data_IF_271228173050
#
_entry.id   IF_271228173050
#
_cell.length_a   1.000
_cell.length_b   1.000
_cell.length_c   1.000
_cell.angle_alpha   90.00
_cell.angle_beta   90.00
_cell.angle_gamma   90.00
#
_symmetry.space_group_name_H-M   'P 1'
#
loop_
_entity.id
_entity.type
_entity.pdbx_description
1 polymer ?
#
# COMPACT_ATOMS: atom_id res chain seq x y z
N UNK A 1 86.73 -46.65 10.44
CA UNK A 1 85.59 -47.09 9.87
C UNK A 1 84.95 -45.62 9.81
N UNK A 2 84.19 -45.51 9.39
CA UNK A 2 82.77 -44.60 8.76
C UNK A 2 83.28 -43.58 9.55
N UNK A 3 83.70 -41.75 8.89
CA UNK A 3 83.23 -40.97 7.93
C UNK A 3 82.00 -40.21 8.73
N UNK A 4 82.10 -38.95 8.38
CA UNK A 4 81.48 -37.72 9.25
C UNK A 4 80.37 -37.38 7.56
N UNK A 5 79.06 -37.18 8.04
CA UNK A 5 77.85 -37.02 6.87
C UNK A 5 77.87 -35.49 7.57
N UNK A 6 78.01 -34.89 6.32
CA UNK A 6 77.22 -33.20 6.20
C UNK A 6 76.18 -33.49 4.98
N UNK A 7 75.11 -32.59 5.60
CA UNK A 7 74.23 -32.38 4.23
C UNK A 7 72.99 -31.98 5.25
N UNK A 8 72.02 -30.82 5.00
CA UNK A 8 71.87 -29.87 3.69
C UNK A 8 71.11 -29.21 4.29
N UNK A 9 70.93 -27.80 3.73
CA UNK A 9 70.03 -26.98 4.20
C UNK A 9 68.53 -26.69 2.65
N UNK A 10 67.91 -26.98 3.21
CA UNK A 10 66.52 -26.81 2.47
C UNK A 10 65.85 -25.54 2.72
N UNK A 11 66.14 -24.82 1.73
CA UNK A 11 65.34 -23.16 1.16
C UNK A 11 64.11 -23.46 0.55
N UNK A 12 63.00 -23.50 1.77
CA UNK A 12 61.62 -23.47 0.97
C UNK A 12 61.56 -21.88 0.24
N UNK A 13 61.29 -21.90 -0.70
CA UNK A 13 60.61 -20.74 -1.46
C UNK A 13 59.04 -20.87 -1.45
N UNK A 14 58.46 -20.09 -0.67
CA UNK A 14 56.78 -19.56 -0.74
C UNK A 14 56.52 -18.90 -1.31
N UNK A 15 55.87 -18.72 -2.66
CA UNK A 15 55.16 -18.34 -4.04
C UNK A 15 54.08 -17.78 -2.65
N UNK A 16 53.82 -16.36 -2.97
CA UNK A 16 52.46 -15.32 -2.48
C UNK A 16 51.47 -16.11 -3.37
N UNK A 17 50.26 -16.52 -2.86
CA UNK A 17 49.55 -16.28 -3.61
C UNK A 17 48.63 -15.50 -2.75
N UNK A 18 48.02 -13.94 -4.12
CA UNK A 18 47.25 -13.36 -3.36
C UNK A 18 45.88 -13.64 -4.04
N UNK A 19 45.48 -14.24 -3.11
CA UNK A 19 43.75 -14.31 -2.84
C UNK A 19 43.18 -12.94 -3.20
N UNK A 20 42.43 -13.26 -4.51
CA UNK A 20 41.32 -12.23 -5.15
C UNK A 20 40.44 -12.04 -4.94
N UNK A 21 40.22 -10.73 -3.92
CA UNK A 21 38.60 -10.61 -3.20
C UNK A 21 37.56 -10.67 -4.54
N UNK A 22 37.01 -11.87 -4.52
CA UNK A 22 35.78 -11.59 -5.23
C UNK A 22 34.83 -10.20 -4.53
N UNK A 23 34.41 -9.36 -5.57
CA UNK A 23 33.66 -8.23 -5.31
C UNK A 23 32.12 -8.05 -4.67
N UNK A 24 32.37 -7.65 -3.27
CA UNK A 24 31.04 -7.72 -2.61
C UNK A 24 30.34 -6.71 -3.69
N UNK A 25 29.33 -7.75 -4.52
CA UNK A 25 28.20 -7.15 -4.89
C UNK A 25 27.29 -6.43 -3.88
N UNK A 26 27.63 -4.61 -4.35
CA UNK A 26 26.63 -4.03 -3.24
C UNK A 26 24.68 -4.44 -3.15
N UNK A 27 24.34 -5.16 -2.47
CA UNK A 27 23.37 -5.78 -2.10
C UNK A 27 21.90 -4.70 -2.24
N UNK A 28 20.94 -4.74 -3.07
CA UNK A 28 20.17 -3.91 -2.96
C UNK A 28 18.99 -4.16 -1.90
N UNK A 29 19.17 -5.22 -1.28
CA UNK A 29 17.87 -4.79 -0.39
C UNK A 29 17.84 -4.43 0.70
N UNK A 30 17.19 -3.97 1.65
CA UNK A 30 16.87 -3.23 2.40
C UNK A 30 15.58 -2.34 2.17
N UNK A 31 15.05 -2.10 3.06
CA UNK A 31 13.90 -0.95 3.38
C UNK A 31 14.67 0.55 3.50
N UNK A 32 13.75 1.39 2.29
CA UNK A 32 14.05 2.40 1.51
C UNK A 32 12.20 3.25 2.23
N UNK A 33 12.71 4.55 2.31
CA UNK A 33 11.51 5.32 3.36
C UNK A 33 11.41 6.87 1.85
N UNK A 34 10.10 6.59 1.75
CA UNK A 34 9.42 8.38 1.85
C UNK A 34 9.49 9.11 2.65
N UNK A 35 9.46 10.52 2.40
CA UNK A 35 9.74 11.72 2.81
C UNK A 35 8.53 11.55 4.34
N UNK A 36 9.00 11.90 5.55
CA UNK A 36 7.93 11.98 6.86
C UNK A 36 7.32 12.85 6.43
N UNK A 37 6.06 13.23 7.10
CA UNK A 37 4.89 14.03 7.64
C UNK A 37 4.50 13.60 8.51
N UNK A 38 3.97 15.05 9.18
CA UNK A 38 2.78 14.84 10.39
C UNK A 38 1.50 14.22 10.14
N UNK A 39 1.10 13.59 11.07
CA UNK A 39 -0.15 12.93 11.15
C UNK A 39 -0.61 12.81 12.54
N UNK A 40 -1.74 13.17 13.01
CA UNK A 40 -2.20 13.41 14.39
C UNK A 40 -1.29 13.78 14.84
N UNK A 41 -0.88 13.72 16.24
CA UNK A 41 0.02 13.79 17.33
C UNK A 41 1.54 13.32 16.74
N UNK A 42 1.71 12.61 15.79
CA UNK A 42 2.48 11.80 15.43
C UNK A 42 3.25 11.83 13.93
N UNK A 43 3.87 11.32 13.57
CA UNK A 43 4.28 11.30 12.24
C UNK A 43 4.14 10.02 11.01
N UNK A 44 4.54 10.44 9.94
CA UNK A 44 3.94 9.14 9.04
C UNK A 44 4.85 9.18 7.66
N UNK A 45 5.12 8.22 7.22
CA UNK A 45 6.04 7.72 6.14
C UNK A 45 6.02 6.41 4.98
N UNK A 46 5.82 6.71 3.67
CA UNK A 46 5.76 5.59 3.61
C UNK A 46 7.30 4.70 3.03
N UNK A 47 6.80 3.45 3.00
CA UNK A 47 8.15 2.70 2.59
C UNK A 47 7.72 1.55 1.46
N UNK A 48 9.08 1.01 0.92
CA UNK A 48 9.34 -0.26 -0.03
C UNK A 48 10.23 -1.20 0.58
N UNK A 49 9.89 -2.29 1.07
CA UNK A 49 11.49 -3.44 1.14
C UNK A 49 12.25 -4.07 -0.04
N UNK A 50 12.97 -3.83 -0.35
CA UNK A 50 13.61 -4.65 -1.20
C UNK A 50 14.17 -5.91 -1.11
N UNK A 51 13.94 -6.96 -1.53
CA UNK A 51 14.64 -8.19 -1.16
C UNK A 51 16.68 -8.67 -2.13
N UNK A 52 17.30 -9.41 -1.85
CA UNK A 52 18.49 -9.31 -2.18
C UNK A 52 19.10 -8.99 -3.57
N UNK A 53 17.80 -9.69 -4.29
CA UNK A 53 17.93 -9.56 -5.84
C UNK A 53 17.84 -8.23 -6.74
N UNK A 54 17.10 -7.10 -5.58
CA UNK A 54 16.55 -5.44 -5.95
C UNK A 54 14.80 -5.60 -5.89
N UNK A 55 14.57 -7.13 -6.36
CA UNK A 55 13.02 -7.00 -6.42
C UNK A 55 12.21 -6.49 -5.15
N UNK A 56 10.80 -5.94 -5.67
CA UNK A 56 10.41 -5.21 -4.20
C UNK A 56 9.43 -6.36 -3.70
N UNK A 57 8.72 -6.88 -2.08
CA UNK A 57 8.59 -7.26 -1.43
C UNK A 57 7.25 -6.58 -1.05
N UNK A 58 7.49 -5.63 -0.19
CA UNK A 58 6.47 -5.03 0.47
C UNK A 58 6.32 -3.52 -0.02
N UNK A 59 5.25 -2.62 -0.15
CA UNK A 59 5.27 -1.79 0.15
C UNK A 59 3.86 -0.98 1.01
N UNK A 60 4.23 -0.24 2.20
CA UNK A 60 3.31 0.40 3.22
C UNK A 60 3.48 1.90 3.26
N UNK A 61 2.69 2.01 4.46
CA UNK A 61 2.43 3.34 5.52
C UNK A 61 2.95 2.75 6.71
N UNK A 62 4.32 3.57 7.30
CA UNK A 62 4.57 3.44 8.27
C UNK A 62 4.09 4.57 9.44
N UNK A 63 3.53 4.81 10.50
CA UNK A 63 2.71 6.07 11.59
C UNK A 63 3.43 5.44 12.91
N UNK A 64 4.07 7.07 13.76
CA UNK A 64 4.35 7.04 15.01
C UNK A 64 2.87 6.22 15.73
N UNK A 65 2.90 5.43 16.85
CA UNK A 65 1.89 5.26 17.95
C UNK A 65 1.20 6.59 18.04
N UNK A 66 1.45 7.77 18.35
CA UNK A 66 0.97 9.12 18.48
C UNK A 66 0.35 9.84 17.43
N UNK A 67 0.61 9.11 16.02
CA UNK A 67 -0.13 9.64 15.02
C UNK A 67 -1.69 8.82 15.52
N UNK A 68 -2.17 8.26 16.37
CA UNK A 68 -3.60 7.81 16.59
C UNK A 68 -4.23 8.83 17.44
N UNK A 69 -3.60 9.65 18.04
CA UNK A 69 -3.98 11.04 18.94
C UNK A 69 -3.42 12.35 18.03
N UNK A 70 -4.76 13.21 18.93
CA UNK A 70 -4.82 14.73 18.19
C UNK A 70 -5.53 14.50 16.35
N UNK A 71 -5.91 13.69 16.05
CA UNK A 71 -6.48 13.60 15.02
C UNK A 71 -7.89 14.48 14.93
N UNK A 72 -8.13 14.80 14.07
CA UNK A 72 -9.54 16.08 14.02
C UNK A 72 -10.69 15.21 13.82
N UNK A 73 -11.42 16.22 14.67
CA UNK A 73 -12.71 15.68 14.85
C UNK A 73 -13.66 16.29 13.95
N UNK A 74 -13.53 17.13 12.97
CA UNK A 74 -14.18 17.36 12.02
C UNK A 74 -14.38 16.42 10.87
N UNK A 75 -15.54 16.23 10.51
CA UNK A 75 -16.13 15.34 9.92
C UNK A 75 -16.11 16.25 8.08
N UNK A 76 -15.04 15.34 7.34
CA UNK A 76 -14.92 16.40 6.00
C UNK A 76 -15.26 15.09 4.98
N UNK A 77 -16.35 14.13 5.33
CA UNK A 77 -16.79 13.35 4.71
C UNK A 77 -18.56 14.09 4.06
N UNK A 78 -18.76 14.07 5.80
CA UNK A 78 -20.04 15.24 5.50
C UNK A 78 -20.47 16.51 4.53
N UNK A 79 -19.03 17.10 4.40
CA UNK A 79 -19.26 18.60 4.16
C UNK A 79 -18.84 17.82 2.61
N UNK A 80 -18.66 16.52 1.93
CA UNK A 80 -18.59 16.21 0.48
C UNK A 80 -19.79 15.66 0.22
N UNK A 81 -20.88 14.95 0.75
CA UNK A 81 -22.12 14.79 0.74
C UNK A 81 -23.12 16.05 0.42
N UNK A 82 -22.72 17.02 0.99
CA UNK A 82 -23.52 18.11 0.49
C UNK A 82 -22.96 19.36 -0.65
N UNK A 83 -22.02 18.73 -1.08
CA UNK A 83 -21.80 19.80 -2.46
C UNK A 83 -20.52 20.93 -1.44
N UNK A 84 -20.34 21.19 -0.38
CA UNK A 84 -19.76 22.18 0.10
C UNK A 84 -18.53 21.79 0.57
N UNK A 85 -18.07 20.91 0.63
CA UNK A 85 -16.58 20.73 1.26
C UNK A 85 -16.01 19.99 -0.25
N UNK A 86 -14.21 20.76 0.22
CA UNK A 86 -13.06 19.87 -0.19
C UNK A 86 -13.76 18.62 0.64
N UNK A 87 -13.07 17.00 0.05
CA UNK A 87 -12.87 16.39 0.79
C UNK A 87 -11.73 16.50 2.15
N UNK A 88 -11.78 15.30 2.93
CA UNK A 88 -10.55 15.51 4.07
C UNK A 88 -9.27 15.90 3.38
N UNK A 89 -8.52 16.52 3.79
CA UNK A 89 -7.18 17.11 3.60
C UNK A 89 -6.50 15.89 3.14
N UNK A 90 -7.00 15.25 1.97
CA UNK A 90 -6.29 13.38 1.57
C UNK A 90 -4.69 13.85 1.66
N UNK A 91 -4.09 13.17 2.35
CA UNK A 91 -2.82 13.32 2.55
C UNK A 91 -2.07 12.33 1.73
N UNK A 92 -1.66 12.94 0.73
CA UNK A 92 -0.66 12.29 -0.29
C UNK A 92 0.52 12.22 0.30
N UNK A 93 1.02 11.31 0.77
CA UNK A 93 2.63 10.48 0.31
C UNK A 93 3.07 9.54 -1.02
N UNK A 94 4.16 10.27 -0.94
CA UNK A 94 4.27 9.53 -2.39
C UNK A 94 5.54 8.53 -2.26
N UNK A 95 5.39 6.91 -2.57
CA UNK A 95 6.37 6.16 -2.49
C UNK A 95 7.84 6.32 -2.59
N UNK A 96 9.17 5.54 -2.10
CA UNK A 96 10.01 6.37 -2.11
C UNK A 96 10.67 5.29 -3.68
N UNK A 97 11.59 6.31 -4.66
CA UNK A 97 12.10 6.07 -5.57
C UNK A 97 12.46 4.55 -6.04
N UNK A 98 12.86 3.87 -4.99
CA UNK A 98 13.18 2.19 -5.30
C UNK A 98 11.73 1.53 -5.37
N UNK A 99 10.30 2.36 -5.24
CA UNK A 99 9.25 1.52 -5.74
C UNK A 99 8.85 1.71 -6.94
N UNK A 100 9.27 2.20 -7.78
CA UNK A 100 9.19 2.27 -9.14
C UNK A 100 9.00 1.65 -10.28
N UNK A 101 9.36 -0.02 -9.91
CA UNK A 101 9.36 -0.84 -10.30
C UNK A 101 7.79 -1.74 -9.63
N UNK A 102 6.95 -1.24 -8.71
CA UNK A 102 6.18 -1.79 -8.06
C UNK A 102 4.64 -1.01 -8.97
N UNK A 103 3.51 -1.25 -9.16
CA UNK A 103 2.41 -1.46 -10.19
C UNK A 103 1.87 0.04 -9.27
N UNK A 104 2.09 0.38 -8.51
CA UNK A 104 1.93 1.68 -7.31
C UNK A 104 2.55 2.40 -7.40
N UNK A 105 2.18 3.48 -7.54
CA UNK A 105 2.70 5.62 -7.74
C UNK A 105 2.49 6.04 -6.25
N UNK A 106 1.39 6.01 -5.58
CA UNK A 106 1.41 6.84 -4.08
C UNK A 106 0.53 6.14 -3.22
N UNK A 107 0.26 6.37 -1.68
CA UNK A 107 -0.50 6.31 -0.89
C UNK A 107 -1.50 7.46 -0.42
N UNK A 108 -2.70 7.36 -0.36
CA UNK A 108 -3.45 8.49 0.39
C UNK A 108 -3.74 8.11 1.45
N UNK A 109 -4.02 9.16 2.48
CA UNK A 109 -4.23 8.38 4.02
C UNK A 109 -5.33 9.75 4.44
N UNK A 110 -6.97 9.25 4.33
CA UNK A 110 -7.87 10.24 4.69
C UNK A 110 -8.35 9.29 6.32
N UNK A 111 -8.98 10.63 6.94
CA UNK A 111 -9.19 10.50 8.12
C UNK A 111 -10.67 10.33 8.44
N UNK A 112 -12.03 9.47 9.02
CA UNK A 112 -12.87 10.24 8.85
C UNK A 112 -13.61 9.88 9.95
N UNK A 113 -13.68 10.75 10.67
CA UNK A 113 -13.66 10.88 12.56
C UNK A 113 -15.15 10.16 12.71
N UNK A 114 -15.93 10.26 11.87
CA UNK A 114 -17.45 9.83 12.12
C UNK A 114 -17.83 8.56 10.90
N UNK A 115 -16.86 8.21 10.73
CA UNK A 115 -17.36 6.98 9.66
C UNK A 115 -17.42 7.79 8.13
N UNK A 116 -18.02 7.08 7.28
CA UNK A 116 -18.74 7.04 6.12
C UNK A 116 -19.50 6.21 5.65
N UNK A 117 -20.39 6.46 4.52
CA UNK A 117 -21.40 5.89 3.59
C UNK A 117 -20.41 4.48 2.95
N UNK A 118 -21.26 3.32 3.24
CA UNK A 118 -22.34 3.03 3.53
C UNK A 118 -22.91 3.33 4.73
N UNK A 119 -24.04 3.87 5.26
CA UNK A 119 -24.31 4.05 6.31
C UNK A 119 -24.93 2.82 6.97
N UNK A 120 -24.66 2.79 8.58
CA UNK A 120 -24.71 1.63 9.30
C UNK A 120 -23.82 0.54 9.40
N UNK A 121 -22.53 0.88 7.78
CA UNK A 121 -21.53 0.22 7.33
C UNK A 121 -20.06 0.37 8.28
N UNK A 122 -19.64 1.59 7.69
CA UNK A 122 -18.19 2.01 8.03
C UNK A 122 -18.47 3.57 8.95
N UNK A 123 -19.13 3.28 9.59
CA UNK A 123 -19.68 4.51 10.18
C UNK A 123 -18.87 4.72 11.65
N UNK A 124 -17.52 4.04 11.89
CA UNK A 124 -16.70 4.40 12.85
C UNK A 124 -15.63 5.10 12.97
N UNK A 125 -14.68 5.68 13.75
CA UNK A 125 -13.85 6.55 13.54
C UNK A 125 -12.69 5.71 12.67
N UNK A 126 -12.13 5.89 11.23
CA UNK A 126 -11.13 5.01 10.70
C UNK A 126 -10.33 6.09 9.50
N UNK A 127 -9.31 4.92 9.48
CA UNK A 127 -8.37 5.44 7.92
C UNK A 127 -9.06 4.54 7.25
N UNK A 128 -8.55 5.26 5.79
CA UNK A 128 -8.86 4.69 4.40
C UNK A 128 -7.63 5.13 3.71
N UNK A 129 -6.69 4.32 4.00
CA UNK A 129 -5.64 3.86 3.26
C UNK A 129 -5.19 3.06 1.67
N UNK A 130 -5.51 4.87 0.37
CA UNK A 130 -5.92 4.21 -1.11
C UNK A 130 -4.47 4.14 -1.13
N UNK A 131 -3.82 2.66 -1.29
CA UNK A 131 -3.32 2.72 -2.53
C UNK A 131 -2.90 2.73 -3.70
N UNK A 132 -2.83 3.83 -4.39
CA UNK A 132 -3.34 4.27 -6.33
C UNK A 132 -2.11 3.87 -7.07
N UNK A 133 -2.24 3.10 -8.32
CA UNK A 133 -2.01 2.53 -9.37
C UNK A 133 -1.73 3.91 -10.02
N UNK A 134 -2.40 4.48 -10.37
CA UNK A 134 -2.91 5.39 -11.27
C UNK A 134 -1.84 6.98 -10.74
N UNK A 135 -1.28 8.04 -11.72
CA UNK A 135 -0.59 9.05 -11.20
C UNK A 135 -1.95 10.02 -10.54
N UNK A 136 -1.48 10.65 -9.62
CA UNK A 136 -2.59 11.47 -9.12
C UNK A 136 -3.38 12.80 -9.62
N UNK A 137 -2.47 13.15 -10.71
CA UNK A 137 -3.30 14.16 -12.30
C UNK A 137 -4.35 13.09 -12.61
N UNK A 138 -4.58 11.72 -12.61
CA UNK A 138 -5.50 11.04 -13.57
C UNK A 138 -6.45 11.06 -12.39
N UNK A 139 -6.45 10.70 -10.72
CA UNK A 139 -7.33 11.04 -9.70
C UNK A 139 -7.80 11.75 -9.54
N UNK A 140 -7.68 13.08 -9.78
CA UNK A 140 -7.54 14.53 -9.75
C UNK A 140 -8.72 15.29 -10.81
N UNK A 141 -8.46 14.30 -11.78
CA UNK A 141 -9.25 14.41 -13.20
C UNK A 141 -10.81 13.68 -12.71
N UNK A 142 -11.16 12.81 -11.82
CA UNK A 142 -12.42 12.65 -11.49
C UNK A 142 -13.10 13.90 -10.80
N UNK A 143 -13.59 14.79 -11.62
CA UNK A 143 -14.12 16.26 -11.37
C UNK A 143 -15.65 15.92 -12.01
N UNK A 144 -16.98 16.28 -10.77
CA UNK A 144 -18.17 15.95 -11.52
C UNK A 144 -18.50 16.96 -12.46
N UNK A 145 -17.96 18.25 -12.21
CA UNK A 145 -17.97 19.40 -13.48
C UNK A 145 -17.57 19.09 -14.98
N UNK A 146 -16.64 17.65 -14.75
CA UNK A 146 -16.13 17.50 -16.39
C UNK A 146 -17.28 16.93 -17.29
N UNK A 147 -17.44 17.47 -18.17
CA UNK A 147 -18.79 16.91 -19.43
C UNK A 147 -19.27 15.61 -19.70
N UNK A 148 -18.19 15.16 -19.81
CA UNK A 148 -18.21 12.99 -19.61
C UNK A 148 -17.77 12.65 -18.55
N UNK A 149 -18.38 13.02 -17.32
CA UNK A 149 -18.05 12.52 -15.91
C UNK A 149 -19.34 11.35 -15.50
N UNK A 150 -20.00 11.41 -15.95
CA UNK A 150 -21.49 10.53 -15.83
C UNK A 150 -21.12 9.48 -16.97
N UNK A 151 -20.56 9.46 -18.62
CA UNK A 151 -19.77 8.74 -18.98
C UNK A 151 -18.76 7.35 -18.86
N UNK A 152 -17.71 8.44 -17.88
CA UNK A 152 -16.65 7.88 -17.36
C UNK A 152 -16.69 7.13 -15.90
N UNK A 153 -17.62 7.57 -15.30
CA UNK A 153 -18.29 6.56 -14.16
C UNK A 153 -18.76 5.65 -14.41
N UNK A 154 -19.56 5.32 -15.66
CA UNK A 154 -20.36 4.00 -15.98
C UNK A 154 -19.61 3.54 -16.66
N UNK A 155 -18.29 3.70 -17.40
CA UNK A 155 -16.87 2.69 -17.87
C UNK A 155 -16.83 1.84 -16.87
N UNK A 156 -17.50 0.74 -16.44
CA UNK A 156 -16.57 -0.56 -15.59
C UNK A 156 -15.24 -1.09 -16.34
N UNK A 157 -14.34 -1.37 -15.61
CA UNK A 157 -13.13 -1.87 -16.38
C UNK A 157 -13.74 -3.82 -16.89
N UNK A 158 -12.74 -4.14 -17.98
CA UNK A 158 -13.23 -5.31 -17.84
C UNK A 158 -13.01 -6.37 -17.03
N UNK A 159 -13.76 -7.58 -16.50
CA UNK A 159 -13.89 -8.47 -15.65
C UNK A 159 -12.60 -9.09 -15.45
N UNK A 160 -11.42 -9.39 -16.21
CA UNK A 160 -10.30 -9.84 -16.06
C UNK A 160 -9.75 -9.04 -15.36
N UNK A 161 -9.93 -7.49 -15.66
CA UNK A 161 -8.73 -6.71 -14.28
C UNK A 161 -9.39 -6.28 -13.22
N UNK A 162 -10.37 -6.71 -12.56
CA UNK A 162 -10.93 -6.96 -11.37
C UNK A 162 -10.69 -8.38 -10.43
N UNK A 163 -10.49 -7.92 -9.26
CA UNK A 163 -10.37 -9.08 -8.39
C UNK A 163 -11.78 -10.17 -8.24
N UNK A 164 -11.62 -10.91 -8.00
CA UNK A 164 -13.34 -11.63 -8.18
C UNK A 164 -14.06 -11.44 -7.19
N UNK A 165 -15.10 -11.70 -7.01
CA UNK A 165 -16.01 -11.45 -5.74
C UNK A 165 -16.45 -9.85 -5.37
N UNK A 166 -15.87 -9.05 -6.58
CA UNK A 166 -16.03 -7.85 -5.80
C UNK A 166 -17.01 -6.99 -6.85
N UNK A 167 -18.10 -5.99 -6.29
CA UNK A 167 -19.02 -5.61 -7.06
C UNK A 167 -19.00 -3.64 -6.76
N UNK A 168 -19.70 -3.45 -7.45
CA UNK A 168 -19.79 -1.84 -7.69
C UNK A 168 -20.57 -1.32 -6.18
N UNK A 169 -19.86 -0.36 -5.16
CA UNK A 169 -20.82 -0.45 -4.16
C UNK A 169 -22.19 0.64 -4.29
N UNK A 170 -22.53 0.69 -5.28
CA UNK A 170 -23.90 1.30 -5.38
C UNK A 170 -23.92 1.66 -6.95
N UNK A 171 -24.64 2.49 -7.66
CA UNK A 171 -25.08 2.84 -9.27
C UNK A 171 -23.58 4.06 -9.29
N UNK A 172 -22.39 3.36 -9.99
CA UNK A 172 -21.50 4.02 -10.88
C UNK A 172 -21.75 5.62 -11.37
N UNK A 173 -23.31 6.10 -11.59
CA UNK A 173 -23.30 7.09 -11.92
C UNK A 173 -23.71 8.27 -10.45
N UNK A 174 -23.92 7.61 -9.40
CA UNK A 174 -24.11 8.26 -7.91
C UNK A 174 -23.43 8.42 -6.82
N UNK A 175 -22.57 7.30 -7.40
CA UNK A 175 -21.70 6.42 -5.56
C UNK A 175 -20.67 6.65 -6.57
N UNK A 176 -19.85 7.35 -7.69
CA UNK A 176 -18.51 6.96 -7.81
C UNK A 176 -18.57 8.82 -6.95
N UNK A 177 -17.43 8.47 -5.81
CA UNK A 177 -16.59 9.69 -5.28
C UNK A 177 -15.78 10.88 -5.76
N UNK A 178 -15.92 11.62 -6.48
CA UNK A 178 -14.85 12.89 -6.56
C UNK A 178 -13.50 12.79 -6.06
N UNK A 179 -12.92 13.22 -7.62
CA UNK A 179 -11.43 12.77 -6.55
C UNK A 179 -10.44 11.52 -6.36
N UNK A 180 -11.97 10.13 -6.49
CA UNK A 180 -11.58 9.20 -5.62
C UNK A 180 -12.00 8.23 -6.62
N UNK A 181 -12.97 8.10 -7.10
CA UNK A 181 -13.18 6.57 -8.03
C UNK A 181 -14.54 5.89 -7.37
N UNK A 182 -15.02 4.88 -8.35
CA UNK A 182 -16.06 3.88 -7.89
C UNK A 182 -15.50 3.09 -7.22
N UNK A 183 -15.80 3.01 -5.62
CA UNK A 183 -15.49 1.86 -4.55
C UNK A 183 -16.30 0.56 -5.07
N UNK A 184 -15.82 -0.57 -4.97
CA UNK A 184 -15.88 -1.80 -5.03
C UNK A 184 -15.83 -2.63 -3.65
N UNK A 185 -16.83 -3.45 -3.60
CA UNK A 185 -17.03 -4.64 -2.43
C UNK A 185 -16.91 -5.53 -2.35
N UNK A 186 -16.01 -6.62 -1.74
CA UNK A 186 -16.37 -7.77 -2.13
C UNK A 186 -17.39 -8.59 -1.29
N UNK A 187 -18.44 -9.06 -2.46
CA UNK A 187 -19.74 -9.64 -1.82
C UNK A 187 -19.92 -10.97 -1.17
N UNK A 188 -18.71 -11.55 -0.98
CA UNK A 188 -18.35 -12.52 0.16
C UNK A 188 -18.60 -12.42 1.85
N UNK A 189 -17.90 -10.94 1.72
CA UNK A 189 -18.29 -10.18 2.90
C UNK A 189 -19.73 -9.71 3.27
N UNK A 190 -19.92 -10.51 4.66
CA UNK A 190 -21.01 -9.87 5.49
C UNK A 190 -21.45 -8.37 5.48
N UNK A 191 -21.39 -7.38 4.75
CA UNK A 191 -21.81 -5.76 5.02
C UNK A 191 -23.45 -5.91 5.24
N UNK A 192 -24.31 -6.29 5.98
CA UNK A 192 -25.24 -6.03 6.72
C UNK A 192 -25.11 -5.25 7.88
N UNK A 193 -25.74 -4.13 8.00
CA UNK A 193 -24.94 -2.96 8.83
C UNK A 193 -25.44 -3.57 10.92
N UNK A 194 -25.97 -4.48 10.81
CA UNK A 194 -26.81 -4.90 11.75
C UNK A 194 -25.59 -6.08 12.95
N UNK A 195 -24.61 -7.13 11.81
CA UNK A 195 -24.22 -7.84 12.09
C UNK A 195 -22.72 -7.74 11.32
N UNK A 196 -22.29 -6.53 11.07
CA UNK A 196 -20.99 -6.55 10.21
C UNK A 196 -20.37 -5.81 11.44
N UNK A 197 -18.78 -6.44 11.59
CA UNK A 197 -18.07 -5.89 12.75
C UNK A 197 -17.27 -5.01 12.27
N UNK A 198 -17.57 -3.82 11.67
CA UNK A 198 -16.42 -3.20 11.00
C UNK A 198 -15.38 -2.74 12.38
N UNK A 199 -14.04 -3.48 11.73
CA UNK A 199 -12.49 -2.95 12.28
C UNK A 199 -11.58 -2.84 11.44
N UNK A 200 -11.57 -3.64 10.10
CA UNK A 200 -10.80 -3.37 9.50
C UNK A 200 -11.49 -4.40 7.94
N UNK A 201 -11.50 -3.57 6.75
CA UNK A 201 -11.73 -3.96 5.56
C UNK A 201 -11.33 -3.61 4.24
N UNK A 202 -11.07 -4.42 3.57
CA UNK A 202 -10.63 -4.21 2.23
C UNK A 202 -11.29 -3.91 1.49
N UNK A 203 -11.27 -2.79 0.26
CA UNK A 203 -12.00 -2.24 -0.89
C UNK A 203 -11.49 -1.80 -2.26
N UNK A 204 -12.07 -1.47 -3.24
CA UNK A 204 -10.96 -1.47 -4.77
C UNK A 204 -12.22 0.01 -4.89
N UNK A 205 -10.90 0.08 -6.03
CA UNK A 205 -11.20 1.91 -6.81
C UNK A 205 -10.99 1.42 -7.71
N UNK A 206 -12.04 2.21 -9.23
CA UNK A 206 -11.84 2.19 -10.59
C UNK A 206 -12.59 3.59 -11.01
N UNK A 207 -11.77 3.67 -11.76
CA UNK A 207 -12.42 5.04 -12.93
C UNK A 207 -12.01 4.93 -14.38
N UNK A 208 -13.23 4.96 -15.14
CA UNK A 208 -13.04 4.83 -16.92
C UNK A 208 -12.49 3.45 -17.28
N UNK A 209 -12.65 2.52 -17.06
CA UNK A 209 -12.38 1.55 -17.37
C UNK A 209 -11.26 0.94 -16.53
N UNK A 210 -10.62 1.62 -15.69
CA UNK A 210 -9.07 1.16 -14.87
C UNK A 210 -9.04 1.41 -13.33
N UNK A 211 -8.36 0.08 -13.24
CA UNK A 211 -8.49 -0.36 -11.89
C UNK A 211 -7.43 0.89 -11.39
N UNK A 212 -8.00 1.48 -9.62
CA UNK A 212 -7.21 2.49 -9.14
C UNK A 212 -6.74 2.29 -8.36
N UNK A 213 -7.03 1.45 -7.26
CA UNK A 213 -6.38 1.58 -6.19
C UNK A 213 -6.89 0.19 -4.90
N UNK A 214 -6.31 -0.14 -4.58
CA UNK A 214 -6.36 -1.19 -3.56
C UNK A 214 -6.48 0.01 -2.08
N UNK A 215 -7.83 -0.32 -1.41
CA UNK A 215 -7.61 0.25 0.32
C UNK A 215 -7.97 -0.45 1.55
N UNK A 216 -6.80 -0.57 2.31
CA UNK A 216 -7.48 -1.04 3.60
C UNK A 216 -8.48 0.16 4.11
N UNK A 217 -9.47 -0.41 4.95
CA UNK A 217 -10.18 0.50 5.73
C UNK A 217 -9.74 0.25 7.21
N UNK A 218 -9.24 1.23 7.98
CA UNK A 218 -8.73 0.65 9.27
C UNK A 218 -9.30 1.41 10.26
N UNK A 219 -10.35 0.66 11.23
CA UNK A 219 -10.52 1.27 12.45
C UNK A 219 -9.66 1.84 13.91
N UNK A 220 -9.66 3.13 13.83
CA UNK A 220 -8.68 3.57 15.03
C UNK A 220 -8.64 2.61 16.54
N UNK A 221 -9.83 2.20 16.71
CA UNK A 221 -10.28 1.41 17.89
C UNK A 221 -8.96 0.34 18.08
N UNK A 222 -9.48 -0.55 16.56
CA UNK A 222 -8.79 -1.67 16.17
C UNK A 222 -7.15 -1.50 16.41
N UNK A 223 -6.68 -0.52 15.72
CA UNK A 223 -5.61 -0.15 15.76
C UNK A 223 -4.73 -0.19 16.91
N UNK A 224 -5.45 0.81 17.88
CA UNK A 224 -5.42 0.60 19.59
C UNK A 224 -5.25 -0.56 20.46
N UNK A 225 -5.23 -1.53 19.69
CA UNK A 225 -5.51 -3.00 19.74
C UNK A 225 -3.87 -3.53 19.58
N UNK A 226 -3.26 -2.85 19.12
CA UNK A 226 -1.83 -3.42 18.68
C UNK A 226 -1.55 -4.52 17.93
N UNK A 227 -2.49 -4.85 16.40
CA UNK A 227 -2.87 -5.92 15.65
C UNK A 227 -1.70 -6.66 15.24
N UNK A 228 -1.67 -7.92 15.03
CA UNK A 228 -1.00 -8.48 14.48
C UNK A 228 -1.60 -8.99 12.91
N UNK A 229 -1.87 -8.51 12.14
CA UNK A 229 -2.93 -8.83 11.10
C UNK A 229 -2.01 -9.13 9.85
N UNK A 230 -2.35 -10.60 8.67
CA UNK A 230 -1.84 -10.59 7.40
C UNK A 230 -3.08 -11.10 6.77
N UNK A 231 -3.12 -10.70 5.73
CA UNK A 231 -4.76 -11.32 4.97
C UNK A 231 -4.27 -11.54 3.20
N UNK A 232 -4.94 -12.15 2.24
CA UNK A 232 -4.84 -12.09 0.88
C UNK A 232 -5.73 -11.22 0.74
N UNK A 233 -4.95 -10.85 -0.80
CA UNK A 233 -5.71 -9.91 -1.94
C UNK A 233 -6.22 -10.70 -2.69
N UNK A 234 -7.27 -10.68 -3.09
CA UNK A 234 -8.14 -11.15 -4.49
C UNK A 234 -7.45 -10.77 -5.66
N UNK A 235 -6.62 -11.78 -6.47
CA UNK A 235 -5.85 -11.15 -7.70
C UNK A 235 -6.59 -11.22 -8.78
N UNK A 236 -6.71 -10.07 -9.54
CA UNK A 236 -7.53 -9.93 -10.80
C UNK A 236 -6.51 -10.98 -12.06
N UNK A 237 -7.15 -11.39 -12.84
CA UNK A 237 -6.94 -12.52 -14.02
C UNK A 237 -5.81 -11.78 -14.49
N UNK A 238 -6.02 -10.66 -15.18
CA UNK A 238 -4.78 -9.92 -15.83
C UNK A 238 -4.46 -8.66 -15.12
N UNK A 239 -3.75 -7.75 -15.79
CA UNK A 239 -3.56 -6.10 -15.33
C UNK A 239 -3.52 -5.19 -16.91
N UNK A 240 -3.44 -3.96 -16.17
CA UNK A 240 -3.68 -2.91 -17.20
C UNK A 240 -2.55 -2.58 -17.71
N UNK A 241 -1.31 -2.88 -16.41
CA UNK A 241 0.18 -2.09 -16.56
C UNK A 241 1.14 -2.99 -16.08
N UNK A 242 2.27 -3.14 -16.63
CA UNK A 242 3.09 -4.22 -16.12
C UNK A 242 3.87 -3.74 -14.56
N UNK A 243 4.15 -4.76 -13.49
CA UNK A 243 4.50 -4.24 -12.58
C UNK A 243 4.86 -5.11 -11.54
N UNK A 244 5.16 -4.80 -10.77
CA UNK A 244 4.96 -5.66 -9.53
C UNK A 244 3.65 -5.47 -8.33
N UNK A 245 3.11 -6.14 -8.44
CA UNK A 245 1.49 -6.68 -7.68
C UNK A 245 2.02 -7.12 -6.62
N UNK A 246 1.38 -6.49 -5.57
CA UNK A 246 0.67 -7.40 -4.28
C UNK A 246 -0.32 -8.56 -4.20
N UNK A 247 -0.36 -9.53 -3.38
CA UNK A 247 -0.39 -10.64 -3.26
C UNK A 247 -1.39 -10.53 -1.61
N UNK A 248 -0.83 -9.90 -0.79
CA UNK A 248 -1.82 -10.10 0.55
C UNK A 248 -1.25 -8.32 0.87
N UNK A 249 -1.93 -7.77 2.21
CA UNK A 249 -1.94 -7.23 3.13
C UNK A 249 -1.44 -7.53 4.64
N UNK A 250 -1.00 -6.44 5.03
CA UNK A 250 -0.42 -6.67 6.60
C UNK A 250 -0.59 -5.38 7.34
N UNK A 251 -1.29 -5.29 8.76
CA UNK A 251 -1.37 -4.59 9.76
C UNK A 251 -0.44 -5.19 10.82
N UNK A 252 0.82 -4.20 11.36
CA UNK A 252 1.03 -4.60 12.36
C UNK A 252 1.85 -3.38 13.08
N UNK A 253 2.11 -3.58 14.94
CA UNK A 253 2.93 -2.50 15.60
C UNK A 253 4.00 -3.33 15.87
N UNK A 254 4.95 -2.73 16.13
CA UNK A 254 6.28 -2.59 15.81
C UNK A 254 6.90 -1.86 17.41
N UNK A 255 6.74 -3.10 18.36
CA UNK A 255 7.53 -2.67 19.88
C UNK A 255 8.42 -1.78 20.32
N UNK A 256 9.32 -2.36 19.43
CA UNK A 256 10.60 -1.47 19.28
C UNK A 256 10.78 -0.25 18.91
N UNK A 257 10.15 0.20 17.54
CA UNK A 257 9.77 1.51 17.42
C UNK A 257 8.96 2.14 17.61
N UNK A 258 7.49 1.47 18.69
CA UNK A 258 5.98 2.16 18.60
C UNK A 258 5.99 2.68 17.41
N UNK A 259 6.08 2.11 15.94
CA UNK A 259 5.24 2.34 15.21
C UNK A 259 4.13 1.48 14.64
N UNK A 260 2.76 1.71 13.88
CA UNK A 260 2.02 0.91 13.49
C UNK A 260 2.98 0.69 11.86
N UNK A 261 2.47 -0.58 10.84
CA UNK A 261 2.74 -0.31 9.29
C UNK A 261 1.46 -0.98 8.99
N UNK A 262 1.04 -0.59 7.76
CA UNK A 262 -0.02 -0.60 7.01
C UNK A 262 0.64 -1.53 5.92
N UNK A 263 0.50 -2.17 5.31
CA UNK A 263 1.17 -2.77 3.89
C UNK A 263 0.60 -3.76 2.98
N UNK A 264 1.24 -3.64 1.44
CA UNK A 264 0.72 -4.34 0.60
C UNK A 264 2.18 -5.26 0.73
N UNK A 265 2.12 -6.89 0.16
CA UNK A 265 2.95 -7.61 0.67
C UNK A 265 2.55 -8.70 -0.33
N UNK A 266 3.93 -9.24 -0.29
CA UNK A 266 3.78 -10.74 -1.43
C UNK A 266 3.90 -9.93 -3.06
N UNK A 267 4.90 -8.75 -3.24
CA UNK A 267 4.79 -8.50 -4.45
C UNK A 267 5.39 -9.01 -5.42
N UNK A 268 4.93 -9.44 -6.43
CA UNK A 268 5.11 -10.65 -7.49
C UNK A 268 5.14 -9.62 -8.98
N UNK A 269 6.24 -9.82 -9.86
CA UNK A 269 5.87 -9.08 -11.10
C UNK A 269 5.01 -9.87 -12.48
N UNK A 270 4.24 -8.91 -12.86
CA UNK A 270 2.96 -9.28 -13.96
C UNK A 270 3.29 -8.23 -14.61
N UNK A 271 2.71 -9.03 -16.27
CA UNK A 271 3.24 -8.59 -17.79
C UNK A 271 1.26 -8.25 -17.53
N UNK A 272 1.11 -7.02 -18.32
CA UNK A 272 -0.25 -6.16 -18.90
C UNK A 272 -0.49 -7.65 -19.93
N UNK A 273 -1.96 -7.96 -19.94
CA UNK A 273 -2.60 -8.39 -21.12
C UNK A 273 -3.74 -8.34 -21.02
#
# INVERSE_FOLDING_TARGET
MSWRRIGMAIVVAGTLGLAGCSGSSDSRAGTFYGPERALGSGTARTYVVLAADGNPSEIGLRFSRDALEGLSDRDSHADVSVGTGVFPKSERYELPAQAKSTAYDHVVVDWAPQGHAPTGTFDKPHFDLRFYLQDPEAVAAIDPTAADYVASAATLPEAKYLPPDYVPAGDPATETVPYTGLRWLDSTLPFNPQTFQFTQVLINGTWDGRYLFVEPMLTRDWLLTEPRFAGELKQAEAVQKSGYYASGYAVRFDDERQEYSVALTGLTARTAS
#
